data_IF_498386028222
#
_entry.id   IF_498386028222
#
_cell.length_a   1.000
_cell.length_b   1.000
_cell.length_c   1.000
_cell.angle_alpha   90.00
_cell.angle_beta   90.00
_cell.angle_gamma   90.00
#
_symmetry.space_group_name_H-M   'P 1'
#
loop_
_entity.id
_entity.type
_entity.pdbx_description
1 polymer ?
#
# COMPACT_ATOMS: atom_id res chain seq x y z
N UNK A 1 -9.91 11.65 -6.32
CA UNK A 1 -11.18 11.71 -5.04
C UNK A 1 -11.89 10.35 -4.80
N UNK A 2 -12.14 10.14 -4.36
CA UNK A 2 -13.06 8.69 -3.81
C UNK A 2 -14.33 9.27 -3.33
N UNK A 3 -15.86 8.73 -3.37
CA UNK A 3 -16.69 8.60 -3.05
C UNK A 3 -17.34 7.15 -3.05
N UNK A 4 -18.01 6.59 -1.76
CA UNK A 4 -17.98 5.17 -1.77
C UNK A 4 -19.19 5.13 -0.21
N UNK A 5 -19.30 3.74 -0.14
CA UNK A 5 -20.32 3.17 0.85
C UNK A 5 -19.75 3.57 2.02
N UNK A 6 -19.72 4.39 2.56
CA UNK A 6 -19.06 4.33 4.00
C UNK A 6 -19.92 4.31 5.52
N UNK A 7 -21.11 4.35 4.90
CA UNK A 7 -22.38 3.77 6.08
C UNK A 7 -21.99 2.27 6.47
N UNK A 8 -21.81 1.50 5.07
CA UNK A 8 -21.60 -0.14 5.54
C UNK A 8 -19.98 0.26 6.24
N UNK A 9 -19.61 0.18 5.57
CA UNK A 9 -17.88 -0.18 6.72
C UNK A 9 -16.58 0.95 5.88
N UNK A 10 -15.18 0.82 6.18
CA UNK A 10 -14.64 1.46 5.49
C UNK A 10 -14.00 0.90 4.31
N UNK A 11 -14.25 -1.03 4.98
CA UNK A 11 -13.30 -1.49 3.75
C UNK A 11 -12.78 -1.33 2.03
N UNK A 12 -14.81 -1.20 1.34
CA UNK A 12 -14.68 -1.03 0.25
C UNK A 12 -14.22 0.27 -0.83
N UNK A 13 -14.05 1.53 0.27
CA UNK A 13 -13.53 2.32 -0.11
C UNK A 13 -12.04 2.53 -0.19
N UNK A 14 -11.45 1.97 0.88
CA UNK A 14 -10.08 1.87 0.64
C UNK A 14 -9.80 0.80 0.37
N UNK A 15 -10.05 -0.34 0.05
CA UNK A 15 -9.30 -1.26 -1.31
C UNK A 15 -9.25 -1.07 -2.90
N UNK A 16 -10.64 -0.27 -2.88
CA UNK A 16 -11.00 0.49 -4.41
C UNK A 16 -9.79 1.62 -4.36
N UNK A 17 -9.50 2.31 -3.20
CA UNK A 17 -8.66 3.38 -3.67
C UNK A 17 -7.02 2.63 -3.90
N UNK A 18 -6.68 2.25 -2.98
CA UNK A 18 -5.86 0.99 -3.40
C UNK A 18 -5.44 0.44 -4.99
N UNK A 19 -6.55 -0.15 -5.31
CA UNK A 19 -6.66 -0.76 -6.72
C UNK A 19 -6.54 0.82 -7.80
N UNK A 20 -7.41 1.75 -7.11
CA UNK A 20 -7.66 2.78 -9.13
C UNK A 20 -5.85 3.53 -8.70
N UNK A 21 -5.35 3.89 -7.71
CA UNK A 21 -3.94 3.90 -7.12
C UNK A 21 -3.06 3.01 -7.84
N UNK A 22 -3.12 1.65 -7.54
CA UNK A 22 -1.97 0.82 -8.16
C UNK A 22 -2.10 0.56 -9.50
N UNK A 23 -3.20 0.82 -10.14
CA UNK A 23 -3.22 0.83 -11.61
C UNK A 23 -2.86 1.91 -12.23
N UNK A 24 -2.96 3.16 -11.86
CA UNK A 24 -2.42 4.37 -11.76
C UNK A 24 -1.04 4.66 -12.13
N UNK A 25 -0.18 3.54 -10.46
CA UNK A 25 1.27 3.45 -10.92
C UNK A 25 1.49 2.49 -12.16
N UNK A 26 1.18 1.11 -12.34
CA UNK A 26 1.35 0.74 -12.61
C UNK A 26 1.77 1.25 -14.89
N UNK A 27 0.19 1.75 -15.25
CA UNK A 27 0.30 2.60 -16.14
C UNK A 27 1.29 3.68 -16.34
N UNK A 28 1.59 4.76 -15.12
CA UNK A 28 2.68 5.61 -15.08
C UNK A 28 3.92 5.29 -15.15
N UNK A 29 4.18 3.95 -14.57
CA UNK A 29 5.57 3.05 -14.97
C UNK A 29 5.92 2.71 -16.72
N UNK A 30 4.71 2.16 -17.13
CA UNK A 30 4.64 2.09 -18.55
C UNK A 30 5.80 0.99 -18.76
N UNK A 31 6.55 0.62 -19.47
CA UNK A 31 7.67 -0.17 -19.89
C UNK A 31 8.75 -0.66 -19.12
N UNK A 32 8.56 0.33 -17.71
CA UNK A 32 9.38 0.36 -16.67
C UNK A 32 11.04 0.19 -17.34
N UNK A 33 11.61 0.60 -18.74
CA UNK A 33 12.86 0.59 -18.56
C UNK A 33 13.53 1.57 -18.22
N UNK A 34 15.02 1.45 -17.74
CA UNK A 34 15.86 2.38 -17.38
C UNK A 34 15.73 3.01 -16.12
N UNK A 35 14.80 2.33 -15.50
CA UNK A 35 14.82 2.63 -13.63
C UNK A 35 15.78 2.24 -13.21
N UNK A 36 15.65 2.49 -12.35
CA UNK A 36 16.67 1.88 -11.04
C UNK A 36 15.98 0.66 -10.16
N UNK A 37 14.82 0.17 -10.73
CA UNK A 37 13.85 -1.01 -10.26
C UNK A 37 13.70 -1.31 -8.85
N UNK A 38 14.47 -0.92 -7.99
CA UNK A 38 14.75 -1.65 -6.67
C UNK A 38 14.73 -0.25 -5.91
N UNK A 39 13.83 -0.21 -5.02
CA UNK A 39 13.90 1.04 -3.47
C UNK A 39 13.74 0.73 -2.27
N UNK A 40 14.37 1.16 -1.40
CA UNK A 40 14.21 1.37 -0.08
C UNK A 40 14.69 2.82 0.96
N UNK A 41 13.04 2.29 1.49
CA UNK A 41 13.12 3.78 2.45
C UNK A 41 12.95 3.31 3.83
N UNK A 42 13.59 4.40 4.70
CA UNK A 42 13.46 3.84 5.97
C UNK A 42 12.98 5.37 7.09
N UNK A 43 11.71 5.20 7.39
CA UNK A 43 11.53 6.49 8.08
C UNK A 43 10.68 6.74 9.52
N UNK A 44 11.21 7.48 10.17
CA UNK A 44 10.77 7.33 11.28
C UNK A 44 9.93 8.65 11.78
N UNK A 45 8.89 8.00 12.97
CA UNK A 45 7.82 9.08 13.36
C UNK A 45 7.87 8.97 15.00
N UNK A 46 8.78 9.56 15.94
CA UNK A 46 8.65 10.25 17.06
C UNK A 46 9.27 8.25 17.56
N UNK A 47 8.55 7.57 18.50
CA UNK A 47 9.51 6.19 18.77
C UNK A 47 9.15 4.95 17.46
N UNK A 48 8.46 5.42 16.01
CA UNK A 48 8.28 5.07 15.69
C UNK A 48 9.03 4.31 14.27
N UNK A 49 9.52 3.40 13.68
CA UNK A 49 10.21 3.16 12.94
C UNK A 49 10.33 2.50 11.79
N UNK A 50 9.50 2.83 10.11
CA UNK A 50 9.54 1.72 9.49
C UNK A 50 10.22 1.82 7.95
N UNK A 51 10.44 1.01 7.64
CA UNK A 51 11.13 0.93 6.57
C UNK A 51 10.37 -0.48 5.67
N UNK A 52 10.52 0.15 4.24
CA UNK A 52 9.96 0.26 3.23
C UNK A 52 10.94 -0.71 1.97
N UNK A 53 10.62 -1.53 1.69
CA UNK A 53 11.78 -1.77 0.50
C UNK A 53 10.46 -2.82 -0.65
N UNK A 54 10.76 -2.05 -1.96
CA UNK A 54 10.28 -2.12 -3.28
C UNK A 54 10.92 -2.84 -4.57
N UNK A 55 10.46 -3.58 -5.31
CA UNK A 55 10.77 -4.14 -6.78
C UNK A 55 9.54 -3.94 -7.24
N UNK A 56 9.65 -3.13 -8.30
CA UNK A 56 8.82 -2.89 -9.73
C UNK A 56 9.13 -3.74 -10.50
N UNK A 57 8.65 -5.05 -10.11
CA UNK A 57 9.16 -6.72 -10.71
C UNK A 57 8.23 -6.60 -11.96
N UNK A 58 7.06 -6.20 -11.80
CA UNK A 58 5.77 -6.76 -12.76
C UNK A 58 4.87 -8.07 -12.09
N UNK A 59 5.64 -8.59 -10.95
CA UNK A 59 5.13 -9.91 -9.87
C UNK A 59 4.50 -9.34 -8.72
N UNK A 60 3.62 -9.45 -8.52
CA UNK A 60 2.76 -8.78 -7.54
C UNK A 60 2.88 -9.70 -6.17
N UNK A 61 3.66 -9.28 -4.95
CA UNK A 61 3.63 -9.89 -3.85
C UNK A 61 3.98 -8.95 -2.58
N UNK A 62 3.47 -8.95 -1.11
CA UNK A 62 3.09 -8.05 -0.56
C UNK A 62 3.09 -8.75 0.79
N UNK A 63 4.31 -8.43 1.44
CA UNK A 63 4.53 -8.70 3.36
C UNK A 63 4.35 -7.65 3.78
N UNK A 64 4.16 -7.60 4.92
CA UNK A 64 3.77 -6.74 6.09
C UNK A 64 4.13 -7.49 7.78
N UNK A 65 5.38 -6.82 8.00
CA UNK A 65 5.84 -6.89 9.40
C UNK A 65 5.47 -5.88 10.52
N UNK A 66 4.44 -4.99 10.32
CA UNK A 66 3.97 -3.65 11.11
C UNK A 66 2.93 -4.06 12.26
N UNK A 67 3.59 -4.57 13.62
CA UNK A 67 2.63 -4.61 14.75
C UNK A 67 1.86 -3.66 15.39
N UNK A 68 0.90 -3.00 14.73
CA UNK A 68 0.38 -2.15 15.50
C UNK A 68 -0.85 -2.49 16.73
N UNK A 69 -1.06 -2.13 17.78
CA UNK A 69 -1.65 -2.44 18.75
C UNK A 69 -3.30 -2.17 19.13
N UNK A 70 -3.62 -1.02 18.68
CA UNK A 70 -4.51 -0.49 18.23
C UNK A 70 -5.55 -0.90 17.31
N UNK A 71 -6.74 -0.97 17.38
CA UNK A 71 -7.61 -1.45 16.32
C UNK A 71 -7.89 -0.49 15.79
N UNK A 72 -8.14 0.75 15.96
CA UNK A 72 -8.39 2.30 16.00
C UNK A 72 -7.48 3.44 15.60
N UNK A 73 -7.82 4.64 14.73
CA UNK A 73 -6.92 5.76 14.46
C UNK A 73 -8.03 6.84 14.41
N UNK A 74 -8.48 7.32 15.74
CA UNK A 74 -9.74 7.94 15.18
C UNK A 74 -11.04 7.12 15.30
N UNK A 75 -11.95 7.08 13.73
CA UNK A 75 -12.57 6.18 13.45
C UNK A 75 -12.12 5.08 12.55
N UNK A 76 -11.18 5.34 11.85
CA UNK A 76 -10.37 4.67 10.92
C UNK A 76 -9.77 3.53 11.53
N UNK A 77 -10.29 2.51 11.06
CA UNK A 77 -9.79 0.69 11.38
C UNK A 77 -8.27 0.54 10.71
N UNK A 78 -7.80 -0.11 11.89
CA UNK A 78 -5.98 -0.16 11.61
C UNK A 78 -5.85 -1.16 10.76
N UNK A 79 -6.39 -2.14 11.09
CA UNK A 79 -6.30 -3.62 9.66
C UNK A 79 -6.52 -2.88 8.34
N UNK A 80 -7.20 -2.05 7.58
CA UNK A 80 -7.58 -1.42 6.48
C UNK A 80 -6.31 -1.01 6.09
N UNK A 81 -5.05 -0.36 6.47
CA UNK A 81 -3.62 -0.21 6.09
C UNK A 81 -3.23 -1.54 5.59
N UNK A 82 -3.53 -2.48 5.81
CA UNK A 82 -2.95 -3.61 5.48
C UNK A 82 -3.79 -4.49 3.98
N UNK A 83 -5.13 -3.74 3.86
CA UNK A 83 -5.76 -4.43 2.83
C UNK A 83 -5.53 -3.12 1.80
N UNK A 84 -5.39 -2.10 1.96
CA UNK A 84 -5.11 -1.04 1.31
C UNK A 84 -3.64 -1.54 0.18
N UNK A 85 -2.17 -1.34 1.26
CA UNK A 85 -1.27 -2.15 0.56
C UNK A 85 -1.19 -2.91 -0.35
N UNK A 86 -1.67 -4.30 0.36
CA UNK A 86 -2.33 -5.30 -0.59
C UNK A 86 -2.96 -5.50 -1.75
N UNK A 87 -4.13 -4.22 -2.03
CA UNK A 87 -4.68 -3.90 -2.97
C UNK A 87 -4.13 -3.33 -4.27
N UNK A 88 -3.14 -1.85 -3.40
CA UNK A 88 -1.79 -1.23 -3.94
C UNK A 88 -0.53 -2.43 -4.92
N UNK A 89 -0.52 -3.46 -4.28
CA UNK A 89 0.87 -3.58 -4.34
C UNK A 89 0.28 -4.93 -5.47
N UNK A 90 -0.91 -5.70 -5.58
CA UNK A 90 -1.30 -6.62 -6.48
C UNK A 90 -1.99 -5.45 -7.68
N UNK A 91 -2.42 -4.26 -7.58
CA UNK A 91 -2.70 -3.89 -8.72
C UNK A 91 -1.45 -2.91 -9.64
N UNK A 92 -0.43 -2.84 -8.96
CA UNK A 92 0.52 -2.13 -9.04
C UNK A 92 1.57 -2.99 -9.90
N UNK A 93 1.91 -4.59 -9.53
CA UNK A 93 1.87 -5.26 -10.08
C UNK A 93 3.68 -5.58 -9.29
N UNK A 94 3.73 -5.26 -8.07
CA UNK A 94 5.24 -4.85 -7.57
C UNK A 94 5.18 -5.79 -6.69
N UNK A 95 6.71 -6.12 -5.74
CA UNK A 95 6.64 -6.41 -4.69
C UNK A 95 7.32 -5.69 -3.79
N UNK A 96 6.27 -5.52 -2.68
CA UNK A 96 6.52 -4.75 -1.28
C UNK A 96 6.80 -5.60 -0.38
N UNK A 97 7.65 -4.65 0.70
CA UNK A 97 7.67 -5.58 1.88
C UNK A 97 7.80 -4.21 2.40
N UNK A 98 6.95 -4.28 4.32
CA UNK A 98 7.04 -3.25 5.30
C UNK A 98 6.91 -3.82 6.42
N UNK A 99 7.80 -3.49 7.40
CA UNK A 99 8.26 -3.48 8.34
C UNK A 99 8.20 -2.55 9.47
#
# INVERSE_FOLDING_TARGET
RATGDLEVDYHHTVEDVGLALGQALRDALGEKAGIRRFGEATVPLDEALVTTVVDLSGRPFFVYDVRIKQAKIGTFDVELIHDFLLALTNQAGMNLHVR
#
